data_IF_930385237829
#
_entry.id   IF_930385237829
#
_cell.length_a   1.000
_cell.length_b   1.000
_cell.length_c   1.000
_cell.angle_alpha   90.00
_cell.angle_beta   90.00
_cell.angle_gamma   90.00
#
_symmetry.space_group_name_H-M   'P 1'
#
loop_
_entity.id
_entity.type
_entity.pdbx_description
1 polymer ?
#
# COMPACT_ATOMS: atom_id res chain seq x y z
N UNK A 1 -8.70 24.49 -20.80
CA UNK A 1 -7.41 23.93 -19.91
C UNK A 1 -6.23 23.61 -20.28
N UNK A 2 -5.52 24.14 -19.88
CA UNK A 2 -3.83 23.51 -20.01
C UNK A 2 -3.58 22.37 -19.01
N UNK A 3 -3.32 21.16 -19.78
CA UNK A 3 -2.72 20.09 -19.20
C UNK A 3 -1.63 20.60 -17.86
N UNK A 4 -2.21 20.23 -16.66
CA UNK A 4 -1.48 20.40 -15.27
C UNK A 4 -0.28 19.50 -15.80
N UNK A 5 0.59 19.52 -15.96
CA UNK A 5 1.99 18.52 -16.18
C UNK A 5 2.37 18.54 -14.64
N UNK A 6 1.92 17.82 -14.31
CA UNK A 6 2.72 17.25 -12.41
C UNK A 6 4.01 16.79 -13.07
N UNK A 7 5.12 17.62 -12.33
CA UNK A 7 6.54 17.31 -12.15
C UNK A 7 6.43 16.03 -11.34
N UNK A 8 8.25 15.29 -11.69
CA UNK A 8 8.44 14.43 -11.05
C UNK A 8 8.13 14.44 -9.44
N UNK A 9 8.94 15.74 -9.16
CA UNK A 9 9.25 15.94 -7.70
C UNK A 9 7.20 16.57 -7.16
N UNK A 10 6.71 16.98 -7.92
CA UNK A 10 5.46 16.80 -7.21
C UNK A 10 5.05 15.86 -7.33
N UNK A 11 4.87 14.56 -8.04
CA UNK A 11 4.60 13.77 -7.95
C UNK A 11 5.71 12.36 -6.75
N UNK A 12 6.66 12.99 -6.15
CA UNK A 12 7.20 12.49 -4.99
C UNK A 12 6.76 13.31 -3.87
N UNK A 13 5.97 14.65 -3.69
CA UNK A 13 5.77 14.74 -2.59
C UNK A 13 4.53 14.81 -2.46
N UNK A 14 3.61 14.58 -3.77
CA UNK A 14 2.25 13.79 -3.40
C UNK A 14 2.15 12.71 -2.75
N UNK A 15 3.35 11.30 -3.05
CA UNK A 15 3.31 10.69 -2.49
C UNK A 15 3.15 10.39 -1.48
N UNK A 16 4.27 11.62 -0.51
CA UNK A 16 4.58 11.79 0.88
C UNK A 16 3.82 11.59 1.73
N UNK A 17 2.70 13.06 0.97
CA UNK A 17 1.76 13.61 1.58
C UNK A 17 0.34 12.21 1.90
N UNK A 18 0.07 11.73 0.52
CA UNK A 18 -0.93 10.83 0.19
C UNK A 18 -0.57 9.42 1.43
N UNK A 19 1.01 9.61 1.96
CA UNK A 19 0.81 8.15 2.33
C UNK A 19 1.00 8.17 3.86
N UNK A 20 0.51 9.77 4.58
CA UNK A 20 0.06 9.97 5.77
C UNK A 20 -1.46 9.58 5.77
N UNK A 21 -2.05 10.01 5.21
CA UNK A 21 -3.67 9.80 4.96
C UNK A 21 -4.12 8.42 4.37
N UNK A 22 -3.30 7.83 3.56
CA UNK A 22 -4.03 6.70 3.10
C UNK A 22 -3.98 6.10 4.09
N UNK A 23 -3.27 5.34 5.51
CA UNK A 23 -4.10 3.97 6.10
C UNK A 23 -4.33 4.66 7.06
N UNK A 24 -5.34 5.90 7.30
CA UNK A 24 -6.44 6.56 7.80
C UNK A 24 -7.61 6.20 7.26
N UNK A 25 -7.15 6.61 6.02
CA UNK A 25 -8.50 6.02 5.05
C UNK A 25 -9.31 4.73 4.67
N UNK A 26 -7.99 3.93 4.91
CA UNK A 26 -7.80 2.32 5.01
C UNK A 26 -8.54 1.85 6.39
N UNK A 27 -8.22 2.52 7.46
CA UNK A 27 -8.48 1.71 8.97
C UNK A 27 -10.24 2.36 9.11
N UNK A 28 -10.78 3.44 8.22
CA UNK A 28 -12.03 3.83 8.54
C UNK A 28 -12.98 2.89 7.61
N UNK A 29 -12.51 2.90 6.38
CA UNK A 29 -12.95 1.44 4.88
C UNK A 29 -13.06 0.26 5.82
N UNK A 30 -11.78 -0.31 6.30
CA UNK A 30 -11.92 -1.90 6.90
C UNK A 30 -12.76 -1.24 8.55
N UNK A 31 -12.45 -0.69 9.09
CA UNK A 31 -13.73 -0.59 10.02
C UNK A 31 -15.23 -0.50 9.30
N UNK A 32 -15.29 0.23 8.83
CA UNK A 32 -16.69 0.11 8.09
C UNK A 32 -17.35 -0.95 7.44
N UNK A 33 -16.66 -1.94 6.96
CA UNK A 33 -16.32 -3.17 5.65
C UNK A 33 -16.50 -4.23 6.64
N UNK A 34 -16.01 -4.36 7.67
CA UNK A 34 -15.80 -5.78 8.86
C UNK A 34 -17.43 -5.55 9.50
N UNK A 35 -18.45 -4.25 9.52
CA UNK A 35 -19.25 -4.08 10.40
C UNK A 35 -20.11 -4.04 9.84
N UNK A 36 -20.17 -3.72 8.05
CA UNK A 36 -22.00 -3.67 7.36
C UNK A 36 -21.44 -4.00 6.13
N UNK A 37 -19.92 -4.30 5.62
CA UNK A 37 -20.07 -4.98 3.97
C UNK A 37 -19.67 -3.52 3.50
N UNK A 38 -19.34 -3.50 2.26
CA UNK A 38 -19.01 -2.43 0.85
C UNK A 38 -19.47 -1.49 1.79
N UNK A 39 -19.12 -0.35 1.65
CA UNK A 39 -19.35 0.98 1.70
C UNK A 39 -20.16 1.57 0.73
N UNK A 40 -21.26 2.29 0.99
CA UNK A 40 -22.27 3.01 0.27
C UNK A 40 -21.60 4.44 0.18
N UNK A 41 -22.20 4.95 -0.70
CA UNK A 41 -21.01 6.55 -1.45
C UNK A 41 -21.07 7.37 0.06
N UNK A 42 -21.97 7.36 0.96
CA UNK A 42 -22.11 8.45 2.24
C UNK A 42 -21.18 8.13 2.79
N UNK A 43 -20.96 6.77 3.06
CA UNK A 43 -19.93 6.17 3.68
C UNK A 43 -18.54 6.11 3.68
N UNK A 44 -18.45 6.82 2.42
CA UNK A 44 -17.11 6.25 1.57
C UNK A 44 -16.69 7.46 1.36
N UNK A 45 -17.67 8.38 1.00
CA UNK A 45 -17.60 10.16 1.26
C UNK A 45 -17.44 10.60 2.61
N UNK A 46 -18.13 9.90 4.12
CA UNK A 46 -17.29 10.31 4.99
C UNK A 46 -15.92 9.71 5.63
N UNK A 47 -15.88 8.61 5.10
CA UNK A 47 -14.36 8.45 5.59
C UNK A 47 -13.05 8.93 4.92
N UNK A 48 -13.54 9.19 3.66
CA UNK A 48 -12.70 10.00 3.21
C UNK A 48 -12.29 12.05 3.79
N UNK A 49 -13.93 11.84 4.22
CA UNK A 49 -13.74 13.28 5.23
C UNK A 49 -12.59 12.98 6.27
N UNK A 50 -13.32 12.22 7.17
CA UNK A 50 -12.23 11.44 8.19
C UNK A 50 -10.51 11.43 7.73
N UNK A 51 -10.12 11.00 7.04
CA UNK A 51 -9.10 11.03 6.26
C UNK A 51 -8.52 12.33 6.05
N UNK A 52 -9.49 13.08 5.72
CA UNK A 52 -9.02 14.67 5.28
C UNK A 52 -8.80 15.34 6.64
N UNK A 53 -9.62 15.29 7.86
CA UNK A 53 -9.44 15.98 9.29
C UNK A 53 -8.53 15.35 9.90
N UNK A 54 -8.02 14.55 9.57
CA UNK A 54 -6.56 13.68 9.80
C UNK A 54 -5.18 14.38 9.32
N UNK A 55 -5.09 15.10 8.76
CA UNK A 55 -4.16 16.25 7.60
C UNK A 55 -3.89 16.93 9.15
N UNK A 56 -2.72 16.97 9.36
CA UNK A 56 -1.99 17.82 9.76
C UNK A 56 -2.19 19.39 9.44
N UNK A 57 -1.36 21.02 9.61
CA UNK A 57 -1.84 22.11 8.78
C UNK A 57 -0.75 22.04 7.38
N UNK A 58 -1.49 21.63 6.81
CA UNK A 58 -0.89 21.57 5.22
C UNK A 58 -0.84 22.66 4.29
N UNK A 59 0.15 23.46 3.61
CA UNK A 59 -0.31 23.97 2.54
C UNK A 59 -1.23 24.84 1.61
N UNK A 60 -2.15 25.06 1.35
CA UNK A 60 -3.16 25.23 0.62
C UNK A 60 -2.86 24.36 -0.85
N UNK A 61 -1.72 24.30 -1.48
CA UNK A 61 -1.64 23.70 -2.75
C UNK A 61 -1.63 22.23 -2.19
N UNK A 62 -0.79 21.49 -1.23
CA UNK A 62 -0.95 20.54 -0.47
C UNK A 62 -2.33 19.65 -0.40
N UNK A 63 -3.10 20.46 0.31
CA UNK A 63 -4.32 20.16 0.48
C UNK A 63 -5.24 19.68 -1.06
N UNK A 64 -5.12 21.04 -1.84
CA UNK A 64 -5.90 20.38 -3.24
C UNK A 64 -5.18 19.17 -3.87
N UNK A 65 -4.05 18.82 -3.53
CA UNK A 65 -3.83 17.59 -4.40
C UNK A 65 -3.66 16.67 -3.68
N UNK A 66 -4.13 16.41 -2.37
CA UNK A 66 -4.29 15.43 -1.79
C UNK A 66 -6.33 14.79 -1.92
N UNK A 67 -6.59 16.18 -1.83
CA UNK A 67 -8.04 16.17 -2.22
C UNK A 67 -8.19 15.74 -3.51
N UNK A 68 -7.45 15.96 -5.07
CA UNK A 68 -8.08 15.25 -6.06
C UNK A 68 -7.65 13.90 -5.91
N UNK A 69 -6.31 13.46 -5.22
CA UNK A 69 -6.51 11.70 -5.07
C UNK A 69 -7.51 11.30 -4.31
N UNK A 70 -7.46 11.56 -3.22
CA UNK A 70 -8.98 10.96 -2.27
C UNK A 70 -9.95 11.25 -3.43
N UNK A 71 -10.63 12.14 -4.53
CA UNK A 71 -11.46 11.60 -5.19
C UNK A 71 -11.41 10.86 -6.11
N UNK A 72 -9.92 10.96 -6.89
CA UNK A 72 -9.58 10.03 -7.91
C UNK A 72 -10.03 8.45 -7.07
N UNK A 73 -9.41 7.84 -6.14
CA UNK A 73 -9.55 6.73 -5.05
C UNK A 73 -11.05 6.30 -4.98
N UNK A 74 -11.76 7.26 -4.66
CA UNK A 74 -13.22 7.23 -4.47
C UNK A 74 -13.70 7.30 -5.97
N UNK A 75 -13.80 8.02 -6.48
CA UNK A 75 -14.38 7.45 -8.12
C UNK A 75 -14.05 6.00 -8.29
N UNK A 76 -12.75 5.06 -8.37
CA UNK A 76 -12.20 4.16 -8.66
C UNK A 76 -12.76 3.31 -7.82
N UNK A 77 -13.27 3.45 -6.20
CA UNK A 77 -13.95 2.82 -5.54
C UNK A 77 -15.20 2.11 -6.10
N UNK A 78 -15.94 3.17 -6.59
CA UNK A 78 -17.11 3.18 -6.66
C UNK A 78 -17.37 2.46 -7.96
N UNK A 79 -16.78 2.96 -9.14
CA UNK A 79 -16.72 1.94 -10.28
C UNK A 79 -16.48 0.66 -10.37
N UNK A 80 -15.53 0.25 -9.60
CA UNK A 80 -14.78 -1.21 -9.79
C UNK A 80 -14.27 -1.61 -8.17
N UNK A 81 -14.88 -1.47 -7.11
CA UNK A 81 -14.70 -1.69 -5.94
C UNK A 81 -13.40 -1.59 -5.58
N UNK A 82 -13.43 -1.64 -4.01
CA UNK A 82 -11.85 -2.01 -3.19
C UNK A 82 -10.50 -2.11 -3.80
N UNK A 83 -10.65 -3.54 -4.03
CA UNK A 83 -9.71 -4.39 -4.62
C UNK A 83 -8.82 -3.29 -6.38
N UNK A 84 -9.58 -2.73 -6.91
CA UNK A 84 -9.43 -1.64 -7.44
C UNK A 84 -8.72 -0.61 -7.30
N UNK A 85 -9.48 0.18 -6.45
CA UNK A 85 -8.86 1.08 -5.49
C UNK A 85 -7.81 1.11 -5.11
N UNK A 86 -7.52 0.27 -4.62
CA UNK A 86 -6.17 0.30 -3.70
C UNK A 86 -5.17 -0.76 -4.95
N UNK A 87 -5.19 -1.27 -5.56
CA UNK A 87 -4.39 -1.55 -6.80
C UNK A 87 -3.91 -0.06 -7.38
N UNK A 88 -4.57 0.11 -7.53
CA UNK A 88 -4.61 2.30 -8.44
C UNK A 88 -3.69 2.49 -7.89
N UNK A 89 -3.45 3.12 -6.28
CA UNK A 89 -2.71 3.58 -5.25
C UNK A 89 -1.55 2.32 -5.62
N UNK A 90 -1.51 1.43 -5.34
CA UNK A 90 -0.03 0.90 -5.20
C UNK A 90 0.57 0.71 -6.77
N UNK A 91 -0.22 1.50 -7.74
CA UNK A 91 0.22 1.25 -9.39
C UNK A 91 0.89 2.56 -9.51
N UNK A 92 -0.12 3.40 -8.63
CA UNK A 92 0.53 5.03 -8.75
C UNK A 92 1.46 5.58 -7.85
N UNK A 93 1.82 5.31 -6.68
CA UNK A 93 2.15 5.19 -5.14
C UNK A 93 3.37 4.31 -4.87
N UNK A 94 3.50 3.06 -5.36
CA UNK A 94 3.99 2.01 -4.83
C UNK A 94 3.77 1.58 -3.28
N UNK A 95 2.60 1.89 -3.02
CA UNK A 95 2.87 1.85 -1.59
C UNK A 95 1.66 0.73 -1.54
N UNK A 96 2.39 -0.29 -0.37
CA UNK A 96 1.70 -1.44 -0.11
C UNK A 96 0.96 -1.11 1.34
N UNK A 97 0.21 -0.87 1.43
CA UNK A 97 -0.74 -1.59 3.34
C UNK A 97 -1.10 -2.95 3.35
N UNK A 98 -0.18 -3.68 4.05
CA UNK A 98 -0.42 -5.09 4.58
C UNK A 98 -1.54 -4.66 4.87
N UNK A 99 -3.17 -4.77 4.79
CA UNK A 99 -3.89 -4.98 4.59
C UNK A 99 -4.31 -6.02 5.36
N UNK A 100 -4.46 -6.51 6.32
CA UNK A 100 -4.43 -8.37 7.27
C UNK A 100 -5.70 -8.47 6.89
N UNK A 101 -5.45 -9.48 5.99
CA UNK A 101 -6.34 -10.55 5.35
C UNK A 101 -6.03 -11.51 4.55
N UNK A 102 -4.75 -12.48 5.14
CA UNK A 102 -4.30 -13.55 5.05
C UNK A 102 -6.12 -14.28 4.44
N UNK A 103 -6.28 -14.10 3.18
CA UNK A 103 -7.55 -14.64 2.42
C UNK A 103 -7.61 -14.54 0.97
N UNK A 104 -7.80 -15.45 0.39
CA UNK A 104 -7.63 -15.38 -1.50
C UNK A 104 -6.11 -15.45 -2.04
N UNK A 105 -5.62 -16.52 -1.94
CA UNK A 105 -4.38 -17.17 -2.63
C UNK A 105 -4.97 -18.13 -3.44
N UNK A 106 -6.38 -18.51 -3.81
CA UNK A 106 -7.18 -19.03 -4.66
C UNK A 106 -6.45 -18.34 -6.25
N UNK A 107 -5.19 -19.45 -6.60
CA UNK A 107 -4.86 -19.71 -8.15
C UNK A 107 -4.47 -20.80 -7.90
N UNK A 108 -4.70 -22.57 -8.03
CA UNK A 108 -4.47 -22.81 -9.65
C UNK A 108 -5.12 -23.97 -9.81
N UNK A 109 -5.91 -23.81 -11.28
CA UNK A 109 -6.21 -24.61 -11.89
C UNK A 109 -5.76 -26.21 -12.15
N UNK A 110 -6.77 -27.34 -12.17
CA UNK A 110 -6.78 -29.04 -12.86
C UNK A 110 -5.46 -29.39 -12.31
N UNK A 111 -5.68 -30.76 -11.48
CA UNK A 111 -6.34 -31.81 -12.15
C UNK A 111 -6.80 -33.38 -11.37
N UNK A 112 -8.01 -33.98 -11.34
CA UNK A 112 -7.98 -35.03 -10.87
C UNK A 112 -7.82 -36.32 -10.08
N UNK A 113 -8.45 -36.90 -8.89
CA UNK A 113 -8.29 -37.79 -8.40
C UNK A 113 -9.91 -38.28 -7.32
N UNK A 114 -10.61 -38.92 -8.03
CA UNK A 114 -11.50 -40.01 -7.06
C UNK A 114 -10.50 -40.47 -6.33
N UNK A 115 -11.26 -40.77 -4.40
CA UNK A 115 -11.69 -41.50 -3.63
C UNK A 115 -11.33 -41.46 -2.36
N UNK A 116 -12.49 -41.70 -1.33
CA UNK A 116 -12.49 -42.42 -0.43
C UNK A 116 -11.51 -41.76 0.63
N UNK A 117 -12.27 -41.32 1.69
CA UNK A 117 -11.97 -41.21 3.46
C UNK A 117 -11.16 -42.17 3.90
N UNK A 118 -10.45 -42.11 4.51
CA UNK A 118 -10.72 -43.27 5.92
C UNK A 118 -10.37 -42.18 7.41
N UNK A 119 -10.59 -42.80 8.34
CA UNK A 119 -10.46 -41.98 9.89
C UNK A 119 -9.40 -42.29 10.17
N UNK A 120 -8.63 -41.26 11.09
CA UNK A 120 -7.81 -41.08 12.06
C UNK A 120 -7.24 -42.45 12.41
N UNK A 121 -5.60 -42.46 12.68
CA UNK A 121 -5.44 -41.55 13.83
C UNK A 121 -3.91 -40.67 14.08
N UNK A 122 -3.64 -40.01 15.13
CA UNK A 122 -2.98 -39.11 15.49
C UNK A 122 -1.58 -39.69 15.53
N UNK A 123 -0.72 -39.04 15.12
CA UNK A 123 1.03 -39.16 14.86
C UNK A 123 1.38 -37.61 14.46
N UNK A 124 1.80 -36.78 15.77
CA UNK A 124 3.11 -36.21 16.34
C UNK A 124 4.23 -35.93 15.33
N UNK A 125 4.39 -35.15 14.38
CA UNK A 125 5.76 -34.73 14.57
C UNK A 125 5.92 -33.39 13.21
N UNK A 126 5.52 -32.31 13.88
CA UNK A 126 4.75 -31.35 13.00
C UNK A 126 5.60 -29.98 13.85
N UNK A 127 6.36 -29.84 14.61
CA UNK A 127 6.71 -28.44 15.19
C UNK A 127 7.98 -27.99 14.66
N UNK A 128 8.91 -28.74 14.15
CA UNK A 128 10.45 -28.42 13.74
C UNK A 128 10.58 -27.60 12.28
N UNK A 129 9.40 -27.93 11.07
CA UNK A 129 9.75 -27.34 9.97
C UNK A 129 9.67 -25.90 9.78
N UNK A 130 8.28 -25.74 10.19
CA UNK A 130 7.34 -24.50 10.59
C UNK A 130 8.83 -22.69 11.33
N UNK A 131 9.80 -23.55 12.08
CA UNK A 131 9.77 -22.36 13.35
C UNK A 131 11.65 -22.24 12.52
N UNK A 132 11.74 -23.45 11.24
CA UNK A 132 12.40 -22.90 10.44
C UNK A 132 12.76 -22.04 9.11
N UNK A 133 11.36 -22.51 8.58
CA UNK A 133 10.90 -21.20 7.16
C UNK A 133 10.47 -19.43 8.22
N UNK A 134 10.37 -19.34 9.50
CA UNK A 134 10.17 -18.56 10.02
C UNK A 134 11.77 -17.37 10.21
N UNK A 135 12.58 -18.62 10.52
CA UNK A 135 14.19 -17.87 10.71
C UNK A 135 14.38 -17.47 9.51
N UNK A 136 14.31 -18.38 7.96
CA UNK A 136 14.81 -17.91 7.13
C UNK A 136 13.95 -16.62 6.21
N UNK A 137 12.85 -16.59 6.78
CA UNK A 137 12.02 -15.25 6.43
C UNK A 137 12.77 -14.37 6.88
N UNK A 138 13.28 -14.51 8.27
CA UNK A 138 13.35 -13.12 9.29
C UNK A 138 15.27 -12.86 8.60
N UNK A 139 15.65 -13.62 8.20
CA UNK A 139 17.14 -13.43 8.00
C UNK A 139 17.23 -12.99 6.39
N UNK A 140 16.18 -13.11 5.34
CA UNK A 140 15.97 -12.76 4.20
C UNK A 140 15.62 -10.57 3.93
N UNK A 141 14.60 -10.81 5.30
CA UNK A 141 13.88 -9.40 5.53
C UNK A 141 15.22 -8.36 6.34
N UNK A 142 15.95 -9.18 7.24
CA UNK A 142 17.20 -8.45 7.33
C UNK A 142 17.77 -7.78 6.62
N UNK A 143 18.32 -9.26 5.43
CA UNK A 143 19.41 -8.53 4.18
C UNK A 143 18.89 -7.77 3.70
N UNK A 144 17.21 -8.12 2.97
CA UNK A 144 16.36 -6.67 2.54
C UNK A 144 16.65 -5.65 2.84
N UNK A 145 16.19 -5.32 4.09
CA UNK A 145 16.52 -4.12 4.97
C UNK A 145 17.83 -3.10 4.98
N UNK A 146 19.17 -4.82 5.10
CA UNK A 146 20.59 -3.91 4.86
C UNK A 146 20.83 -3.57 3.63
N UNK A 147 20.06 -4.48 2.29
CA UNK A 147 20.23 -3.28 0.90
C UNK A 147 19.66 -2.14 0.96
N UNK A 148 18.46 -1.91 1.02
CA UNK A 148 17.77 -1.14 1.31
C UNK A 148 18.62 0.40 1.94
N UNK A 149 19.35 0.11 3.01
CA UNK A 149 19.59 0.98 3.59
C UNK A 149 21.15 1.45 2.71
N UNK A 150 21.86 0.79 2.66
CA UNK A 150 22.98 0.89 1.21
C UNK A 150 22.17 1.37 0.18
N UNK A 151 21.17 1.53 -0.27
CA UNK A 151 20.66 1.78 -1.89
C UNK A 151 20.17 3.43 -1.07
N UNK A 152 19.61 3.62 -0.38
CA UNK A 152 19.18 5.11 0.13
C UNK A 152 20.63 5.67 0.34
N UNK A 153 21.17 5.15 1.08
CA UNK A 153 22.82 5.98 1.38
C UNK A 153 23.44 6.52 -0.06
N UNK A 154 23.62 5.60 -1.41
CA UNK A 154 23.80 5.47 -2.60
C UNK A 154 23.22 6.66 -2.88
N UNK A 155 21.76 6.56 -3.05
CA UNK A 155 20.79 7.87 -3.46
C UNK A 155 21.25 8.82 -3.25
N UNK A 156 21.36 8.88 -1.67
CA UNK A 156 22.04 10.65 -0.95
C UNK A 156 23.27 11.29 -1.37
N UNK A 157 24.29 10.38 -1.49
CA UNK A 157 25.25 10.84 -2.25
C UNK A 157 25.22 10.89 -3.39
N UNK A 158 24.50 10.61 -4.23
CA UNK A 158 24.01 11.01 -5.90
C UNK A 158 23.51 12.08 -5.92
N UNK A 159 22.59 12.43 -4.69
CA UNK A 159 21.46 13.82 -4.54
C UNK A 159 22.58 15.05 -4.62
N UNK A 160 23.61 14.82 -3.78
CA UNK A 160 24.42 15.78 -3.09
C UNK A 160 25.68 16.08 -4.33
N UNK A 161 25.89 14.55 -5.60
CA UNK A 161 26.79 15.41 -6.28
C UNK A 161 26.42 16.08 -7.36
N UNK A 162 25.06 15.69 -7.77
CA UNK A 162 23.82 16.40 -8.76
C UNK A 162 23.60 17.69 -8.36
N UNK A 163 23.59 17.77 -7.13
CA UNK A 163 23.66 19.58 -6.21
C UNK A 163 25.16 20.24 -6.52
N UNK A 164 25.74 19.31 -6.03
CA UNK A 164 27.29 20.11 -6.33
C UNK A 164 27.39 20.48 -7.57
N UNK A 165 27.12 19.97 -8.74
CA UNK A 165 27.23 19.81 -10.42
C UNK A 165 26.20 21.07 -10.91
N UNK A 166 25.20 21.05 -10.27
CA UNK A 166 24.05 21.95 -10.53
C UNK A 166 24.20 23.18 -10.44
N UNK A 167 24.53 23.45 -9.46
CA UNK A 167 25.34 24.61 -8.98
C UNK A 167 26.17 25.41 -9.86
N UNK A 168 25.93 26.74 -10.67
CA UNK A 168 26.45 27.71 -11.63
C UNK A 168 27.15 28.10 -10.84
N UNK A 169 28.92 28.09 -11.25
CA UNK A 169 29.79 28.24 -10.64
C UNK A 169 30.05 30.10 -10.59
N UNK A 170 29.53 30.34 -9.71
CA UNK A 170 29.26 31.66 -9.12
C UNK A 170 30.66 32.77 -8.63
#
# INVERSE_FOLDING_TARGET
MEPVIVTEEEMVLEAVEFSNVYPILINEIDHIERLRGKLNDFQLMLAVSRAKDAMSILGWERRQTVNATLERYAGIYREYGRKAADRWVLETFGFVLEAGDEEELETSLEEAGELEQPEHPEHSEQGAEAEQDEEDIRLSMQEISSLIAVKEAELLQLYREFYRLSKPNS
#
